data_IF_875467897176
#
_entry.id   IF_875467897176
#
_cell.length_a   1.000
_cell.length_b   1.000
_cell.length_c   1.000
_cell.angle_alpha   90.00
_cell.angle_beta   90.00
_cell.angle_gamma   90.00
#
_symmetry.space_group_name_H-M   'P 1'
#
loop_
_entity.id
_entity.type
_entity.pdbx_description
1 polymer ?
#
# COMPACT_ATOMS: atom_id res chain seq x y z
N UNK A 1 1.92 -5.37 16.61
CA UNK A 1 1.61 -4.01 15.85
C UNK A 1 1.39 -2.77 16.38
N UNK A 2 1.82 -1.63 16.19
CA UNK A 2 1.06 -0.55 16.25
C UNK A 2 -0.23 0.07 15.59
N UNK A 3 -0.97 0.43 15.89
CA UNK A 3 -2.29 0.71 14.98
C UNK A 3 -2.96 2.13 15.88
N UNK A 4 -2.54 3.12 14.85
CA UNK A 4 -3.74 4.07 15.03
C UNK A 4 -5.52 4.02 14.15
N UNK A 5 -5.75 4.42 15.17
CA UNK A 5 -7.73 4.58 14.66
C UNK A 5 -7.78 5.83 14.45
N UNK A 6 -8.70 6.65 13.55
CA UNK A 6 -9.55 7.53 12.73
C UNK A 6 -11.09 7.45 12.92
N UNK A 7 -11.66 8.20 13.39
CA UNK A 7 -12.86 7.92 13.67
C UNK A 7 -13.59 6.62 14.26
N UNK A 8 -14.64 6.55 14.21
CA UNK A 8 -15.35 5.41 15.05
C UNK A 8 -16.38 5.03 14.45
N UNK A 9 -16.70 3.47 14.62
CA UNK A 9 -18.17 2.99 13.91
C UNK A 9 -17.86 0.98 13.64
N UNK A 10 -19.39 1.06 12.54
CA UNK A 10 -19.48 -0.73 12.15
C UNK A 10 -18.24 -0.72 10.87
N UNK A 11 -18.42 0.16 9.98
CA UNK A 11 -17.51 -0.18 8.80
C UNK A 11 -16.23 0.35 8.53
N UNK A 12 -15.51 -0.72 9.00
CA UNK A 12 -13.97 -1.02 8.94
C UNK A 12 -13.68 -0.32 7.95
N UNK A 13 -12.29 0.07 8.56
CA UNK A 13 -11.06 0.07 7.00
C UNK A 13 -9.54 0.13 7.61
N UNK A 14 -8.73 -1.12 7.14
CA UNK A 14 -7.78 -1.23 7.92
C UNK A 14 -6.67 -1.17 6.90
N UNK A 15 -5.53 0.27 7.05
CA UNK A 15 -4.93 0.50 6.59
C UNK A 15 -3.33 0.07 6.45
N UNK A 16 -2.47 -0.16 5.31
CA UNK A 16 -1.23 -0.64 5.03
C UNK A 16 -0.78 -0.11 4.68
N UNK A 17 0.24 0.78 5.21
CA UNK A 17 1.74 1.79 4.39
C UNK A 17 2.54 1.40 3.60
N UNK A 18 2.95 2.15 2.45
CA UNK A 18 3.76 1.53 1.76
C UNK A 18 5.75 1.52 2.06
N UNK A 19 6.26 1.13 1.51
CA UNK A 19 7.80 1.40 1.79
C UNK A 19 8.48 2.56 2.12
N UNK A 20 9.00 2.65 3.06
CA UNK A 20 9.35 3.56 4.31
C UNK A 20 8.02 4.85 4.79
N UNK A 21 7.10 4.18 5.00
CA UNK A 21 5.79 4.82 5.21
C UNK A 21 5.94 4.74 6.82
N UNK A 22 4.28 4.92 7.61
CA UNK A 22 4.01 4.86 8.70
C UNK A 22 2.48 4.76 8.98
N UNK A 23 1.94 4.36 10.42
CA UNK A 23 0.27 4.83 10.33
C UNK A 23 -0.06 5.88 9.65
N UNK A 24 1.22 7.09 9.73
CA UNK A 24 0.53 8.39 9.59
C UNK A 24 0.08 8.33 7.77
N UNK A 25 0.42 7.61 7.18
CA UNK A 25 0.81 7.74 5.97
C UNK A 25 -1.80 7.75 5.22
N UNK A 26 -2.45 6.98 5.98
CA UNK A 26 -3.52 7.11 6.33
C UNK A 26 -4.22 8.56 7.07
N UNK A 27 -3.59 9.06 7.45
CA UNK A 27 -3.84 10.63 8.18
C UNK A 27 -4.30 11.73 7.30
N UNK A 28 -3.89 11.85 5.90
CA UNK A 28 -4.88 12.61 5.29
C UNK A 28 -6.43 12.09 5.07
N UNK A 29 -6.52 11.35 5.39
CA UNK A 29 -7.70 10.61 4.86
C UNK A 29 -8.65 11.10 6.22
N UNK A 30 -8.26 11.14 7.47
CA UNK A 30 -8.91 10.92 8.52
C UNK A 30 -10.00 12.30 8.48
N UNK A 31 -9.77 13.49 7.59
CA UNK A 31 -11.12 14.51 7.75
C UNK A 31 -12.37 14.29 7.00
N UNK A 32 -12.01 13.37 5.97
CA UNK A 32 -13.03 12.80 5.08
C UNK A 32 -13.70 11.82 4.93
N UNK A 33 -13.82 11.28 7.00
CA UNK A 33 -14.29 9.92 6.89
C UNK A 33 -15.55 10.25 7.09
N UNK A 34 -16.56 9.24 6.69
CA UNK A 34 -18.31 9.62 7.17
C UNK A 34 -18.30 9.50 8.27
N UNK A 35 -19.51 9.84 9.36
CA UNK A 35 -19.85 9.21 10.22
C UNK A 35 -20.28 7.52 10.34
N UNK A 36 -19.91 6.68 11.09
CA UNK A 36 -20.04 5.73 11.44
C UNK A 36 -18.91 4.44 11.04
N UNK A 37 -17.64 4.97 10.33
CA UNK A 37 -16.37 4.64 9.39
C UNK A 37 -15.34 4.90 10.89
N UNK A 38 -14.61 3.53 10.80
CA UNK A 38 -13.45 3.35 12.08
C UNK A 38 -12.13 3.04 10.95
N UNK A 39 -11.20 4.03 10.64
CA UNK A 39 -10.27 3.64 10.01
C UNK A 39 -9.20 3.29 10.73
N UNK A 40 -8.48 1.89 10.65
CA UNK A 40 -7.02 1.30 11.19
C UNK A 40 -5.86 1.81 10.81
N UNK A 41 -4.90 2.71 10.84
CA UNK A 41 -3.78 2.65 10.14
C UNK A 41 -2.65 2.31 10.99
N UNK A 42 -2.14 0.69 10.37
CA UNK A 42 -0.86 -0.01 10.95
C UNK A 42 0.25 0.62 10.49
N UNK A 43 1.17 0.47 11.64
CA UNK A 43 3.05 0.70 11.37
C UNK A 43 3.04 -0.89 11.07
N UNK A 44 3.67 -1.44 9.89
CA UNK A 44 4.26 -2.82 9.32
C UNK A 44 5.16 -3.00 10.31
N UNK A 45 5.64 -4.59 11.23
CA UNK A 45 6.79 -5.16 11.62
C UNK A 45 7.74 -3.99 11.61
N UNK A 46 8.35 -3.15 12.75
CA UNK A 46 9.78 -3.08 12.48
C UNK A 46 9.49 -1.52 11.90
N UNK A 47 8.57 -0.83 11.39
CA UNK A 47 8.52 0.67 11.25
C UNK A 47 7.32 1.02 12.23
N UNK A 48 7.67 2.49 12.35
CA UNK A 48 7.13 3.49 12.76
C UNK A 48 7.45 3.16 14.67
N UNK A 49 6.11 2.77 15.46
CA UNK A 49 6.35 2.29 16.89
C UNK A 49 5.82 0.77 16.94
N UNK A 50 5.71 -0.08 15.60
CA UNK A 50 5.91 -1.53 15.88
C UNK A 50 7.38 -1.99 16.14
N UNK A 51 7.03 -3.49 17.34
CA UNK A 51 8.57 -4.25 17.43
C UNK A 51 8.90 -4.79 15.78
N UNK A 52 10.35 -4.76 15.99
CA UNK A 52 10.55 -5.71 14.69
C UNK A 52 10.16 -6.89 14.87
N UNK A 53 10.15 -7.85 13.85
CA UNK A 53 9.01 -8.99 13.33
C UNK A 53 10.35 -10.04 14.58
N UNK A 54 9.72 -10.86 14.82
CA UNK A 54 10.51 -12.33 15.26
C UNK A 54 11.65 -12.60 14.04
N UNK A 55 11.29 -12.96 12.92
CA UNK A 55 11.83 -13.18 11.83
C UNK A 55 11.53 -12.46 10.67
N UNK A 56 12.92 -12.26 9.77
CA UNK A 56 12.55 -11.43 8.48
C UNK A 56 12.05 -12.07 7.85
N UNK A 57 10.82 -12.95 7.83
CA UNK A 57 10.49 -13.35 6.78
C UNK A 57 8.83 -12.72 5.96
N UNK A 58 8.85 -12.92 5.15
CA UNK A 58 7.54 -12.74 4.17
C UNK A 58 6.41 -13.12 4.98
N UNK A 59 6.60 -14.84 5.53
CA UNK A 59 5.45 -15.18 5.91
C UNK A 59 4.94 -14.76 7.10
N UNK A 60 6.31 -14.77 7.82
CA UNK A 60 6.34 -14.01 9.67
C UNK A 60 5.49 -12.48 9.79
N UNK A 61 5.96 -11.82 8.71
CA UNK A 61 5.65 -10.77 9.03
C UNK A 61 3.94 -11.05 8.21
N UNK A 62 3.70 -11.29 7.04
CA UNK A 62 2.38 -11.23 6.94
C UNK A 62 0.97 -12.11 8.42
N UNK A 63 1.80 -13.19 8.91
CA UNK A 63 1.21 -13.43 9.87
C UNK A 63 0.93 -12.80 11.28
N UNK A 64 1.93 -11.88 11.18
CA UNK A 64 1.62 -10.64 12.15
C UNK A 64 0.93 -10.00 11.60
N UNK A 65 0.64 -9.40 10.44
CA UNK A 65 -0.28 -8.30 10.11
C UNK A 65 -1.52 -8.82 9.84
N UNK A 66 -1.69 -10.26 8.91
CA UNK A 66 -3.12 -11.19 9.24
C UNK A 66 -3.89 -11.21 10.87
N UNK A 67 -3.07 -11.18 11.85
CA UNK A 67 -3.09 -11.27 13.25
C UNK A 67 -3.72 -9.99 14.02
N UNK A 68 -3.26 -8.86 12.91
CA UNK A 68 -3.72 -7.37 13.50
C UNK A 68 -5.22 -7.48 12.71
N UNK A 69 -4.63 -7.74 11.59
CA UNK A 69 -6.09 -7.47 10.87
C UNK A 69 -7.61 -8.53 11.34
N UNK A 70 -7.01 -9.16 12.49
CA UNK A 70 -8.37 -10.19 13.29
C UNK A 70 -8.67 -9.94 14.56
N UNK A 71 -7.68 -8.96 14.70
CA UNK A 71 -7.92 -8.03 16.34
C UNK A 71 -9.20 -7.11 15.98
N UNK A 72 -9.54 -6.94 14.72
CA UNK A 72 -10.89 -5.74 14.51
C UNK A 72 -12.15 -6.27 13.94
N UNK A 73 -12.97 -5.63 14.82
CA UNK A 73 -14.42 -6.21 14.23
C UNK A 73 -14.48 -6.40 12.63
N UNK A 74 -15.44 -7.39 12.09
CA UNK A 74 -15.34 -7.51 10.82
C UNK A 74 -16.76 -7.50 10.17
N UNK A 75 -17.67 -7.22 9.35
CA UNK A 75 -16.39 -7.45 7.84
C UNK A 75 -15.35 -6.20 7.83
N UNK A 76 -14.40 -6.01 7.22
CA UNK A 76 -13.46 -5.29 7.08
C UNK A 76 -12.72 -5.02 5.39
N UNK A 77 -12.87 -3.69 5.31
CA UNK A 77 -12.09 -3.17 3.61
C UNK A 77 -10.61 -3.35 4.39
N UNK A 78 -10.33 -3.63 3.55
CA UNK A 78 -8.43 -3.40 3.61
C UNK A 78 -7.89 -2.61 2.52
N UNK A 79 -7.11 -1.37 2.78
CA UNK A 79 -6.27 -0.81 2.10
C UNK A 79 -4.74 -1.30 2.45
N UNK A 80 -4.47 -1.21 0.71
CA UNK A 80 -2.68 -1.62 0.56
C UNK A 80 -2.24 -0.13 0.24
N UNK A 81 -1.39 0.64 0.15
CA UNK A 81 -0.78 1.42 -0.35
C UNK A 81 0.85 1.02 -0.91
N UNK A 82 0.99 1.53 -2.21
CA UNK A 82 2.47 0.61 -2.91
C UNK A 82 2.76 -0.43 -2.17
N UNK A 83 3.42 -0.88 -1.34
CA UNK A 83 4.25 -2.25 -1.26
C UNK A 83 2.88 -2.31 -0.32
N UNK A 84 2.30 -1.77 0.41
CA UNK A 84 1.53 -2.55 1.44
C UNK A 84 0.67 -2.88 0.47
N UNK A 85 0.00 -2.93 -0.60
CA UNK A 85 -0.54 -3.62 -1.57
C UNK A 85 -0.63 -5.17 -1.34
N UNK A 86 0.95 -5.50 -1.74
CA UNK A 86 1.31 -7.27 -1.53
C UNK A 86 0.95 -7.34 0.01
N UNK A 87 1.11 -7.18 0.76
CA UNK A 87 1.00 -7.30 2.24
C UNK A 87 -0.62 -7.24 2.45
N UNK A 88 -1.32 -6.46 1.77
CA UNK A 88 -2.99 -6.63 1.58
C UNK A 88 -3.40 -7.77 1.45
N UNK A 89 -2.58 -8.33 0.03
CA UNK A 89 -3.31 -9.49 -0.26
C UNK A 89 -2.35 -10.91 -0.06
N UNK A 90 -1.47 -10.54 0.62
CA UNK A 90 -1.01 -11.62 1.22
C UNK A 90 -1.75 -11.95 2.64
N UNK A 91 -2.62 -10.96 3.72
CA UNK A 91 -3.03 -10.92 4.31
C UNK A 91 -4.66 -11.62 3.92
N UNK A 92 -5.11 -11.40 2.54
CA UNK A 92 -6.59 -11.43 2.39
C UNK A 92 -6.54 -12.73 1.99
N UNK A 93 -5.36 -13.97 1.35
CA UNK A 93 -5.48 -15.42 1.11
C UNK A 93 -5.36 -16.30 2.92
N UNK A 94 -5.43 -15.14 3.88
CA UNK A 94 -5.58 -16.00 5.08
C UNK A 94 -6.67 -15.65 5.84
N UNK A 95 -7.31 -14.33 5.45
CA UNK A 95 -8.65 -13.71 6.43
C UNK A 95 -9.77 -13.51 5.10
N UNK A 96 -9.36 -14.33 3.80
CA UNK A 96 -10.74 -14.03 2.86
C UNK A 96 -12.24 -13.95 3.53
N UNK A 97 -12.43 -14.47 4.54
CA UNK A 97 -14.05 -14.84 4.82
C UNK A 97 -14.25 -13.51 5.48
N UNK A 98 -13.26 -12.75 6.46
CA UNK A 98 -13.21 -11.51 7.14
C UNK A 98 -13.28 -10.13 6.58
N UNK A 99 -12.71 -10.19 5.18
CA UNK A 99 -12.18 -9.03 4.32
C UNK A 99 -13.55 -8.90 3.48
N UNK A 100 -13.77 -7.91 3.14
CA UNK A 100 -15.30 -7.62 2.55
C UNK A 100 -15.12 -6.90 1.14
N UNK A 101 -13.54 -5.98 1.26
CA UNK A 101 -13.03 -5.58 -0.20
C UNK A 101 -11.47 -5.34 0.15
N UNK A 102 -10.92 -5.13 -1.29
CA UNK A 102 -9.51 -5.03 -1.15
C UNK A 102 -9.53 -3.50 -1.90
N UNK A 103 -8.56 -2.82 -1.57
CA UNK A 103 -8.34 -1.06 -1.99
C UNK A 103 -6.77 -1.22 -2.36
N UNK A 104 -6.21 -1.41 -3.53
CA UNK A 104 -5.03 -1.03 -3.82
C UNK A 104 -4.78 -0.06 -4.27
N UNK A 105 -4.00 1.24 -3.70
CA UNK A 105 -3.16 2.43 -3.93
C UNK A 105 -2.14 2.31 -4.51
N UNK A 106 -1.80 2.56 -6.02
CA UNK A 106 -0.28 2.79 -6.84
C UNK A 106 0.20 1.21 -6.34
N UNK A 107 -0.40 0.28 -6.75
CA UNK A 107 0.19 -1.53 -6.29
C UNK A 107 1.12 -1.85 -7.49
N UNK A 108 2.30 -1.86 -6.91
CA UNK A 108 3.53 -2.67 -7.99
C UNK A 108 3.10 -4.50 -7.95
N UNK A 109 2.72 -5.22 -9.41
CA UNK A 109 2.46 -6.19 -9.67
C UNK A 109 3.87 -7.06 -9.56
N UNK A 110 4.88 -6.22 -9.80
CA UNK A 110 6.85 -6.70 -9.81
C UNK A 110 7.34 -5.82 -9.19
N UNK A 111 8.68 -6.21 -9.10
CA UNK A 111 10.03 -5.45 -8.32
C UNK A 111 10.01 -4.80 -9.83
N UNK A 112 10.37 -3.32 -10.25
CA UNK A 112 10.76 -2.90 -11.32
C UNK A 112 12.61 -3.25 -11.11
N UNK A 113 13.19 -3.34 -12.23
CA UNK A 113 14.41 -3.21 -12.36
C UNK A 113 15.63 -2.16 -11.95
N UNK A 114 14.64 -1.10 -11.78
CA UNK A 114 15.66 -0.26 -10.98
C UNK A 114 15.59 -0.28 -9.60
N UNK A 115 15.09 -0.81 -8.63
CA UNK A 115 15.03 -1.31 -7.72
C UNK A 115 15.57 -2.43 -7.37
N UNK A 116 15.99 -3.52 -7.98
CA UNK A 116 17.24 -4.66 -8.30
C UNK A 116 18.47 -3.92 -8.11
N UNK A 117 18.79 -2.88 -8.62
CA UNK A 117 20.43 -2.37 -8.05
C UNK A 117 20.56 -2.62 -6.84
N UNK A 118 19.63 -1.96 -5.96
CA UNK A 118 19.39 -1.89 -4.61
C UNK A 118 19.85 -3.27 -3.92
N UNK A 119 19.57 -4.13 -4.70
CA UNK A 119 19.90 -5.56 -4.16
C UNK A 119 20.82 -6.02 -4.58
N UNK A 120 21.79 -5.75 -5.64
CA UNK A 120 22.81 -6.70 -5.78
C UNK A 120 23.71 -6.55 -4.70
N UNK A 121 24.31 -8.07 -4.75
CA UNK A 121 25.23 -8.26 -3.32
C UNK A 121 25.99 -7.52 -3.40
N UNK A 122 27.12 -7.13 -3.94
CA UNK A 122 27.85 -6.26 -3.62
C UNK A 122 27.98 -4.84 -3.67
N UNK A 123 27.15 -4.09 -3.71
CA UNK A 123 27.07 -2.57 -4.26
C UNK A 123 25.62 -1.83 -4.01
N UNK A 124 24.70 -2.91 -3.80
CA UNK A 124 23.35 -2.73 -3.67
C UNK A 124 23.01 -1.59 -2.45
N UNK A 125 23.54 -2.06 -1.00
CA UNK A 125 23.54 -1.60 -0.20
C UNK A 125 23.96 -0.26 0.26
N UNK A 126 24.87 0.06 -0.73
CA UNK A 126 25.88 1.08 -0.69
C UNK A 126 24.78 2.02 -1.83
N UNK A 127 24.18 2.04 -2.64
CA UNK A 127 23.75 2.53 -3.75
C UNK A 127 22.39 2.67 -2.95
N UNK A 128 21.97 1.85 -1.98
CA UNK A 128 20.26 2.22 -1.31
C UNK A 128 20.97 3.28 -0.15
N UNK A 129 21.73 3.06 0.31
CA UNK A 129 22.17 4.22 1.54
C UNK A 129 22.49 5.36 1.04
N UNK A 130 23.45 5.57 0.10
CA UNK A 130 23.84 7.22 -1.01
C UNK A 130 22.47 7.45 -1.56
N UNK A 131 21.49 6.88 -1.95
CA UNK A 131 19.97 7.27 -2.17
C UNK A 131 19.28 7.95 -1.50
N UNK A 132 18.46 6.92 -0.35
CA UNK A 132 17.47 7.28 0.64
C UNK A 132 17.97 7.62 1.49
N UNK A 133 19.06 7.14 2.13
CA UNK A 133 19.89 7.51 3.63
C UNK A 133 20.41 8.77 3.57
N UNK A 134 20.99 9.39 2.27
CA UNK A 134 21.91 10.17 2.27
C UNK A 134 20.90 11.99 1.78
N UNK A 135 21.00 12.56 2.22
CA UNK A 135 20.12 13.68 2.12
C UNK A 135 20.53 14.54 0.70
N UNK A 136 21.82 14.52 0.37
CA UNK A 136 21.97 15.14 -1.16
C UNK A 136 21.50 14.14 -2.03
N UNK A 137 21.53 12.82 -1.73
CA UNK A 137 20.27 11.54 -2.35
C UNK A 137 19.48 11.64 -2.67
N UNK A 138 18.02 11.82 -1.55
CA UNK A 138 17.18 11.86 -1.36
C UNK A 138 16.38 13.14 -2.41
N UNK A 139 17.64 14.41 -2.29
CA UNK A 139 17.12 15.95 -2.97
C UNK A 139 16.95 15.48 -4.59
N UNK A 140 18.29 14.63 -4.94
CA UNK A 140 18.45 14.54 -6.37
C UNK A 140 17.38 13.41 -6.92
N UNK A 141 17.35 12.05 -6.23
CA UNK A 141 15.88 11.19 -6.43
C UNK A 141 14.68 12.25 -6.53
N UNK A 142 14.26 13.22 -5.84
CA UNK A 142 13.29 13.78 -5.52
C UNK A 142 13.13 14.62 -7.16
N UNK A 143 13.78 14.84 -7.07
CA UNK A 143 14.42 16.23 -8.28
C UNK A 143 13.95 15.13 -9.53
N UNK A 144 14.93 14.12 -9.43
CA UNK A 144 14.69 13.26 -10.86
C UNK A 144 13.48 12.44 -11.05
N UNK A 145 12.48 12.59 -10.36
CA UNK A 145 11.13 12.42 -10.22
C UNK A 145 10.09 13.51 -9.77
N UNK A 146 10.54 14.42 -10.18
CA UNK A 146 9.51 15.39 -9.99
C UNK A 146 8.28 15.21 -11.33
N UNK A 147 8.48 14.30 -12.61
CA UNK A 147 7.38 14.43 -13.12
C UNK A 147 6.09 13.21 -12.38
N UNK A 148 6.08 12.59 -11.36
CA UNK A 148 6.03 11.40 -10.78
C UNK A 148 5.23 12.18 -9.00
N UNK A 149 5.43 13.22 -9.26
CA UNK A 149 4.78 13.86 -7.70
C UNK A 149 4.08 15.51 -8.63
N UNK A 150 3.29 15.80 -7.38
CA UNK A 150 2.69 17.29 -7.58
C UNK A 150 4.03 18.05 -7.14
N UNK A 151 3.64 19.64 -7.17
CA UNK A 151 5.35 20.55 -7.41
C UNK A 151 5.59 20.59 -5.78
N UNK A 152 4.12 20.49 -4.76
CA UNK A 152 4.45 20.74 -3.34
C UNK A 152 4.58 19.41 -2.59
N UNK A 153 4.66 18.30 -2.66
CA UNK A 153 4.93 16.89 -3.10
C UNK A 153 6.02 16.16 -2.23
N UNK A 154 6.59 15.34 -1.92
CA UNK A 154 8.24 14.98 -1.81
C UNK A 154 8.37 13.37 -1.83
N UNK A 155 8.72 13.02 -2.90
CA UNK A 155 8.63 11.02 -2.63
C UNK A 155 9.34 10.53 -2.26
N UNK A 156 10.55 11.17 -1.29
CA UNK A 156 11.70 10.83 -0.49
C UNK A 156 11.85 11.70 0.89
N UNK A 157 10.39 11.75 1.24
CA UNK A 157 10.21 12.62 2.60
C UNK A 157 10.16 11.71 3.76
N UNK A 158 9.33 10.41 3.78
CA UNK A 158 9.11 9.42 4.50
C UNK A 158 10.78 8.64 4.67
N UNK A 159 11.96 8.71 3.88
CA UNK A 159 13.22 8.09 4.64
C UNK A 159 13.85 8.96 5.48
N UNK A 160 13.37 10.39 5.40
CA UNK A 160 13.62 11.52 6.69
C UNK A 160 13.81 10.54 7.91
N UNK A 161 12.97 9.87 8.46
CA UNK A 161 12.51 9.16 9.60
C UNK A 161 12.26 7.75 9.83
N UNK A 162 12.72 6.90 8.73
CA UNK A 162 12.06 5.69 8.84
C UNK A 162 13.62 5.28 9.25
N UNK A 163 13.67 3.61 9.63
CA UNK A 163 15.07 3.22 10.01
C UNK A 163 15.01 2.82 8.32
N UNK A 164 16.27 2.93 8.26
CA UNK A 164 16.81 2.28 6.82
C UNK A 164 17.19 1.02 6.80
N UNK A 165 17.54 0.25 7.76
CA UNK A 165 17.81 -1.12 8.14
C UNK A 165 16.43 -1.97 7.83
N UNK A 166 15.47 -1.39 8.07
CA UNK A 166 14.26 -1.79 8.38
C UNK A 166 13.71 -2.04 6.60
N UNK A 167 13.89 -0.33 6.11
CA UNK A 167 13.69 -0.11 4.84
C UNK A 167 14.01 -1.49 3.57
N UNK A 168 15.11 -1.40 4.13
CA UNK A 168 16.01 -2.03 2.96
C UNK A 168 15.77 -3.46 3.28
N UNK A 169 15.59 -4.14 4.57
CA UNK A 169 15.35 -5.75 4.44
C UNK A 169 13.55 -6.13 4.08
N UNK A 170 12.80 -4.79 3.60
CA UNK A 170 11.40 -4.93 3.25
C UNK A 170 11.53 -4.57 1.52
N UNK A 171 12.88 -4.14 1.15
CA UNK A 171 12.73 -4.39 -0.03
C UNK A 171 13.49 -5.48 -0.63
N UNK A 172 14.50 -6.26 0.24
CA UNK A 172 14.75 -7.94 -0.14
C UNK A 172 13.70 -8.42 -0.26
N UNK A 173 12.82 -8.82 1.18
CA UNK A 173 11.55 -9.07 1.00
C UNK A 173 11.02 -9.24 -0.10
N UNK A 174 10.11 -8.04 -0.76
CA UNK A 174 9.55 -7.72 -2.06
C UNK A 174 10.30 -7.85 -3.13
N UNK A 175 11.38 -8.38 -3.26
CA UNK A 175 12.57 -8.90 -4.04
C UNK A 175 11.96 -10.23 -4.28
N UNK A 176 11.97 -11.07 -3.18
CA UNK A 176 11.86 -12.52 -3.35
C UNK A 176 10.03 -12.86 -3.75
N UNK A 177 9.33 -12.08 -4.03
CA UNK A 177 8.16 -12.62 -4.17
C UNK A 177 8.06 -13.49 -5.42
N UNK A 178 6.70 -14.23 -5.03
CA UNK A 178 6.28 -15.49 -6.45
C UNK A 178 5.60 -14.69 -7.27
N UNK A 179 5.36 -15.18 -8.51
CA UNK A 179 3.85 -14.54 -9.26
C UNK A 179 2.58 -14.37 -8.60
N UNK A 180 2.27 -13.33 -8.99
CA UNK A 180 1.15 -12.64 -9.08
C UNK A 180 -0.01 -13.34 -8.76
N UNK A 181 -0.29 -14.65 -10.42
CA UNK A 181 -1.01 -15.53 -10.41
C UNK A 181 -1.62 -16.18 -8.89
N UNK A 182 -0.66 -16.52 -8.23
CA UNK A 182 -1.59 -16.96 -6.55
C UNK A 182 -2.85 -16.37 -6.69
N UNK A 183 -2.51 -14.99 -6.94
CA UNK A 183 -3.87 -14.45 -6.13
C UNK A 183 -5.28 -14.74 -7.02
N UNK A 184 -4.99 -15.05 -8.26
CA UNK A 184 -6.48 -15.22 -8.53
C UNK A 184 -7.17 -16.22 -7.87
N UNK A 185 -7.13 -16.52 -6.65
CA UNK A 185 -8.02 -17.51 -5.95
C UNK A 185 -9.03 -16.20 -5.14
N UNK A 186 -8.49 -15.04 -5.14
CA UNK A 186 -9.05 -14.23 -4.50
C UNK A 186 -10.26 -13.60 -4.88
N UNK A 187 -11.74 -14.02 -4.54
CA UNK A 187 -12.67 -13.65 -5.06
C UNK A 187 -13.33 -12.34 -4.45
N UNK A 188 -12.64 -11.45 -3.90
CA UNK A 188 -12.96 -10.27 -3.14
C UNK A 188 -13.26 -9.14 -4.18
N UNK A 189 -14.08 -8.22 -4.12
CA UNK A 189 -14.10 -6.91 -4.62
C UNK A 189 -12.83 -6.51 -4.08
N UNK A 190 -12.20 -5.65 -5.78
CA UNK A 190 -11.17 -5.23 -5.59
C UNK A 190 -10.91 -3.69 -6.34
N UNK A 191 -10.66 -3.12 -5.96
CA UNK A 191 -10.55 -1.60 -6.37
C UNK A 191 -9.10 -1.19 -6.58
N UNK A 192 -8.85 -1.11 -7.67
CA UNK A 192 -6.98 -0.16 -7.96
C UNK A 192 -6.99 0.94 -8.67
N UNK A 193 -6.30 1.78 -7.63
CA UNK A 193 -6.36 3.34 -7.65
C UNK A 193 -5.27 3.47 -7.93
N UNK A 194 -5.06 4.49 -9.10
CA UNK A 194 -3.54 5.23 -9.18
C UNK A 194 -3.33 6.93 -9.24
N UNK A 195 -2.52 7.17 -9.45
CA UNK A 195 -2.14 8.71 -9.70
C UNK A 195 -2.23 8.30 -11.41
N UNK A 196 -2.67 9.80 -12.37
CA UNK A 196 -2.66 9.72 -13.62
C UNK A 196 -1.00 9.86 -13.98
N UNK A 197 -0.15 10.47 -13.46
CA UNK A 197 0.82 10.87 -13.16
C UNK A 197 2.45 10.32 -12.85
N UNK A 198 1.90 8.96 -11.99
CA UNK A 198 2.36 8.03 -11.03
C UNK A 198 3.27 7.02 -12.09
N UNK A 199 4.15 6.27 -11.84
CA UNK A 199 5.10 5.43 -12.50
C UNK A 199 4.96 4.53 -13.42
N UNK A 200 5.25 4.46 -14.56
CA UNK A 200 5.17 3.96 -15.75
C UNK A 200 4.90 2.19 -15.43
N UNK A 201 5.47 1.43 -14.10
CA UNK A 201 5.61 0.50 -13.45
C UNK A 201 4.34 0.33 -13.12
N UNK A 202 4.20 1.22 -12.42
CA UNK A 202 2.46 0.91 -11.61
C UNK A 202 1.16 1.09 -12.72
N UNK A 203 1.68 1.56 -13.62
CA UNK A 203 0.81 1.64 -15.01
C UNK A 203 0.42 0.05 -15.57
N UNK A 204 1.78 -0.21 -15.79
CA UNK A 204 2.24 -2.03 -15.99
C UNK A 204 1.51 -2.79 -15.23
N UNK A 205 1.65 -2.05 -13.91
CA UNK A 205 1.36 -3.41 -12.99
C UNK A 205 -0.43 -3.12 -12.76
N UNK A 206 -1.09 -2.15 -12.88
CA UNK A 206 -2.31 -2.64 -13.06
C UNK A 206 -3.26 -3.31 -13.99
N UNK A 207 -2.44 -2.83 -15.50
CA UNK A 207 -2.67 -3.74 -16.34
C UNK A 207 -2.56 -5.00 -16.50
N UNK A 208 -1.75 -5.22 -15.28
CA UNK A 208 -1.11 -7.22 -14.80
C UNK A 208 -1.89 -7.58 -13.69
N UNK A 209 -2.80 -6.82 -13.06
CA UNK A 209 -3.81 -7.13 -11.74
C UNK A 209 -4.65 -6.90 -12.38
N UNK A 210 -5.27 -6.36 -13.82
CA UNK A 210 -6.76 -6.50 -14.11
C UNK A 210 -6.58 -8.06 -15.10
N UNK A 211 -5.62 -8.43 -15.50
CA UNK A 211 -5.49 -10.28 -15.72
C UNK A 211 -5.63 -11.05 -14.87
N UNK A 212 -5.16 -10.77 -13.51
CA UNK A 212 -5.42 -11.61 -12.47
C UNK A 212 -6.92 -11.49 -12.14
N UNK A 213 -7.56 -9.98 -12.31
CA UNK A 213 -9.09 -9.84 -11.52
C UNK A 213 -9.67 -9.05 -12.98
N UNK A 214 -9.78 -9.65 -14.08
CA UNK A 214 -11.07 -8.79 -14.56
C UNK A 214 -12.13 -8.42 -14.20
N UNK A 215 -12.55 -8.63 -13.23
CA UNK A 215 -13.80 -8.06 -12.36
C UNK A 215 -12.99 -6.83 -11.23
N UNK A 216 -11.71 -6.66 -11.42
CA UNK A 216 -11.23 -5.73 -10.51
C UNK A 216 -11.85 -4.06 -10.99
N UNK A 217 -12.60 -2.89 -10.10
CA UNK A 217 -12.80 -1.79 -10.96
C UNK A 217 -11.17 -1.05 -11.01
N UNK A 218 -10.93 -0.14 -11.58
CA UNK A 218 -9.49 0.92 -11.83
C UNK A 218 -10.14 2.47 -11.99
N UNK A 219 -9.57 3.00 -11.37
CA UNK A 219 -9.55 4.58 -10.68
C UNK A 219 -8.53 5.17 -11.39
N UNK A 220 -8.45 6.22 -11.98
CA UNK A 220 -7.52 6.95 -12.65
C UNK A 220 -7.43 8.33 -11.49
N UNK A 221 -7.11 8.57 -10.67
CA UNK A 221 -6.70 9.96 -10.07
C UNK A 221 -6.26 11.05 -10.65
N UNK A 222 -7.01 11.97 -11.19
CA UNK A 222 -6.69 13.18 -12.30
C UNK A 222 -5.55 14.21 -11.36
N UNK A 223 -4.68 14.34 -12.11
CA UNK A 223 -3.37 14.89 -11.28
C UNK A 223 -2.60 14.82 -10.46
N UNK A 224 -3.20 13.40 -9.93
CA UNK A 224 -2.03 12.69 -8.84
C UNK A 224 -0.72 12.14 -9.62
N UNK A 225 0.08 12.07 -8.81
CA UNK A 225 1.44 11.63 -8.85
C UNK A 225 1.76 10.14 -8.18
N UNK A 226 2.49 9.56 -7.85
CA UNK A 226 2.95 8.29 -6.99
C UNK A 226 2.23 9.00 -5.33
N UNK A 227 1.85 9.44 -4.93
CA UNK A 227 1.41 9.83 -3.59
C UNK A 227 -0.31 9.93 -3.52
N UNK A 228 -0.97 9.45 -4.50
CA UNK A 228 -2.42 9.63 -4.36
C UNK A 228 -3.07 9.93 -3.46
N UNK A 229 -2.76 9.48 -1.76
CA UNK A 229 -3.28 9.72 -0.91
C UNK A 229 -3.06 11.76 -0.27
N UNK A 230 -2.02 11.88 -0.80
CA UNK A 230 -2.29 13.25 -0.52
C UNK A 230 -1.81 14.50 -1.34
N UNK A 231 -2.22 13.64 -2.78
CA UNK A 231 -2.37 14.41 -4.00
C UNK A 231 -3.75 14.49 -4.72
N UNK A 232 -4.75 13.79 -4.12
CA UNK A 232 -5.68 13.62 -4.49
C UNK A 232 -7.13 13.23 -3.61
N UNK A 233 -6.27 13.71 -2.64
CA UNK A 233 -7.20 13.06 -0.89
C UNK A 233 -8.81 13.07 -1.53
N UNK A 234 -9.11 14.54 -1.68
CA UNK A 234 -10.73 14.42 -1.87
C UNK A 234 -11.38 12.88 -3.03
N UNK A 235 -10.94 13.15 -4.17
CA UNK A 235 -11.33 12.04 -5.28
C UNK A 235 -11.13 10.56 -4.44
N UNK A 236 -10.29 10.30 -3.98
CA UNK A 236 -9.56 8.52 -3.17
C UNK A 236 -10.50 9.06 -2.29
N UNK A 237 -11.17 9.61 -0.93
CA UNK A 237 -12.20 9.34 -0.16
C UNK A 237 -13.08 9.38 -0.59
N UNK A 238 -13.37 9.92 -1.62
CA UNK A 238 -14.80 9.64 -2.26
C UNK A 238 -15.36 7.89 -2.73
N UNK A 239 -14.11 7.57 -3.65
CA UNK A 239 -13.67 6.11 -3.94
C UNK A 239 -13.63 4.81 -3.44
N UNK A 240 -13.22 5.60 -1.93
CA UNK A 240 -12.76 4.78 -1.05
C UNK A 240 -13.74 4.41 0.28
N UNK A 241 -14.52 5.42 0.52
CA UNK A 241 -15.45 5.81 1.50
C UNK A 241 -16.87 5.85 0.85
N UNK A 242 -17.09 6.36 0.09
CA UNK A 242 -18.61 6.19 -1.54
C UNK A 242 -19.24 4.83 -0.87
N UNK A 243 -20.68 5.05 -1.16
CA UNK A 243 -21.41 4.06 -1.06
C UNK A 243 -20.70 2.76 -2.02
N UNK A 244 -20.39 1.62 -1.45
CA UNK A 244 -20.43 0.48 -1.61
C UNK A 244 -21.43 -0.36 -2.17
N UNK A 245 -22.35 0.27 -3.73
CA UNK A 245 -23.28 -0.68 -4.68
C UNK A 245 -22.60 -1.99 -4.34
N UNK A 246 -22.94 -2.91 -3.82
CA UNK A 246 -22.63 -4.48 -4.01
C UNK A 246 -23.44 -4.75 -5.00
N UNK A 247 -22.53 -5.22 -6.26
CA UNK A 247 -23.24 -5.98 -7.64
C UNK A 247 -23.94 -7.24 -7.30
N UNK A 248 -24.05 -7.56 -5.98
CA UNK A 248 -24.96 -8.94 -5.91
C UNK A 248 -26.60 -8.73 -5.49
N UNK A 249 -26.97 -7.36 -5.96
CA UNK A 249 -28.39 -7.26 -6.20
C UNK A 249 -28.86 -7.30 -7.74
N UNK A 250 -28.53 -7.42 -8.74
CA UNK A 250 -28.22 -7.59 -10.19
C UNK A 250 -28.69 -8.79 -10.79
N UNK A 251 -28.82 -10.13 -10.00
CA UNK A 251 -28.86 -11.33 -10.25
C UNK A 251 -29.91 -12.10 -9.77
N UNK A 252 -30.96 -10.79 -9.06
CA UNK A 252 -32.85 -11.61 -8.76
C UNK A 252 -33.35 -10.81 -9.29
N UNK A 253 -33.48 -10.63 -10.79
CA UNK A 253 -34.72 -10.59 -11.54
C UNK A 253 -34.71 -11.63 -13.08
#
# INVERSE_FOLDING_TARGET
>A
MHIECYGSGPRVYFGLHGWSGDHSTFAPLAPYLPAGVALYSADLPGYGRSPDPQRWELMEITDEIARAIAGVDSPITVIGNCSGAIFALLAAERLAERIERLILIDPFAYLPWYFKIFLHKRIGRYAYYSTFANPLGRWLTNLSLSKHRAADTNLTESFVAVRHDVAYRYLALLGERDDISRFSRLRLPVDLLYGARTFGAVKESVALWRGVWPHARCHELAGAGHLPIQEATGQLSEIVFGAFTSHCDALKE
#
